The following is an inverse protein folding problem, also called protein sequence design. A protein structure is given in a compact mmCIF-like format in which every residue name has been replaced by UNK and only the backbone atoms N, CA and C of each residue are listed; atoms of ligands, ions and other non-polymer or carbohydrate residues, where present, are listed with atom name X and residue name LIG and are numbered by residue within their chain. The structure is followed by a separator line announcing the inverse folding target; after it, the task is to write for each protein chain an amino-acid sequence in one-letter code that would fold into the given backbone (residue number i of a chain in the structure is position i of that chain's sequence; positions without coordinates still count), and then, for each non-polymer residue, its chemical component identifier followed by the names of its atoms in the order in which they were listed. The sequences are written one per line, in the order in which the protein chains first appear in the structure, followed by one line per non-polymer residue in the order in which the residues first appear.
data_IF_797993166774
#
_entry.id   IF_797993166774
#
_cell.length_a   1.000
_cell.length_b   1.000
_cell.length_c   1.000
_cell.angle_alpha   90.00
_cell.angle_beta   90.00
_cell.angle_gamma   90.00
#
_symmetry.space_group_name_H-M   'P 1'
#
loop_
_entity.id
_entity.type
_entity.pdbx_description
1 polymer ?
#
# COMPACT_ATOMS: atom_id res chain seq x y z
N UNK A 1 1.67 11.91 -0.77
CA UNK A 1 0.21 11.36 -0.43
C UNK A 1 0.66 9.66 0.18
N UNK A 2 -0.65 9.28 0.21
CA UNK A 2 -1.14 8.34 1.58
C UNK A 2 -0.60 7.14 1.31
N UNK A 3 -0.50 6.46 2.44
CA UNK A 3 -0.19 4.75 2.34
C UNK A 3 -1.56 4.33 3.40
N UNK A 4 -2.60 3.27 3.30
CA UNK A 4 -3.08 3.33 4.53
C UNK A 4 -3.84 1.45 4.43
N UNK A 5 -4.62 1.44 5.08
CA UNK A 5 -4.81 -0.57 5.70
C UNK A 5 -6.29 -0.40 6.62
N UNK A 6 -6.93 -1.36 6.13
CA UNK A 6 -8.40 -1.36 6.49
C UNK A 6 -8.42 -3.15 5.91
N UNK A 7 -9.10 -3.51 7.03
CA UNK A 7 -9.94 -4.96 7.05
C UNK A 7 -10.60 -5.27 5.90
N UNK A 8 -10.57 -6.07 4.99
CA UNK A 8 -11.30 -6.55 4.00
C UNK A 8 -12.55 -7.62 4.83
N UNK A 9 -11.97 -8.95 5.11
CA UNK A 9 -12.31 -10.24 5.96
C UNK A 9 -11.12 -10.28 6.64
N UNK A 10 -12.08 -11.74 7.35
CA UNK A 10 -11.05 -12.35 8.25
C UNK A 10 -9.43 -12.53 8.12
N UNK A 11 -9.71 -13.00 6.82
CA UNK A 11 -8.11 -13.39 6.43
C UNK A 11 -7.52 -12.19 5.57
N UNK A 12 -8.04 -11.13 5.44
CA UNK A 12 -7.13 -9.88 4.34
C UNK A 12 -7.85 -8.85 4.88
N UNK A 13 -6.79 -8.18 3.95
CA UNK A 13 -6.83 -6.91 4.61
C UNK A 13 -6.54 -5.97 3.18
N UNK A 14 -6.97 -4.72 2.84
CA UNK A 14 -7.05 -3.94 1.79
C UNK A 14 -5.49 -3.02 2.01
N UNK A 15 -4.82 -3.29 1.43
CA UNK A 15 -3.40 -2.03 1.55
C UNK A 15 -3.56 -1.09 0.12
N UNK A 16 -3.59 -0.11 0.45
CA UNK A 16 -3.79 1.43 -0.46
C UNK A 16 -2.41 1.99 -0.62
N UNK A 17 -1.92 1.88 -2.14
CA UNK A 17 -0.71 2.52 -1.74
C UNK A 17 -0.67 3.80 -2.81
N UNK A 18 -0.53 4.91 -2.67
CA UNK A 18 -0.21 6.17 -3.68
C UNK A 18 1.10 5.89 -4.75
N UNK A 19 0.92 6.13 -6.20
CA UNK A 19 1.86 6.04 -7.28
C UNK A 19 3.58 6.89 -6.60
N UNK A 20 3.16 7.85 -6.08
CA UNK A 20 4.29 8.53 -5.25
C UNK A 20 5.41 7.36 -4.39
N UNK A 21 5.20 6.36 -3.98
CA UNK A 21 5.80 5.61 -3.14
C UNK A 21 5.85 4.57 -4.03
N UNK A 22 7.03 4.72 -5.09
CA UNK A 22 7.06 3.73 -6.54
C UNK A 22 7.81 2.93 -5.87
N UNK A 23 8.66 2.96 -4.55
CA UNK A 23 9.68 1.69 -3.90
C UNK A 23 8.74 0.77 -2.72
N UNK A 24 7.47 1.33 -2.51
CA UNK A 24 6.70 -0.06 -2.20
C UNK A 24 5.94 -0.58 -2.73
N UNK A 25 5.19 -0.09 -3.92
CA UNK A 25 5.07 -1.16 -5.36
C UNK A 25 6.04 -1.94 -5.58
N UNK A 26 7.47 -1.74 -6.28
CA UNK A 26 8.33 -2.06 -6.26
C UNK A 26 8.63 -3.39 -5.60
N UNK A 27 8.67 -3.08 -4.12
CA UNK A 27 8.91 -3.93 -3.36
C UNK A 27 7.46 -5.02 -3.20
N UNK A 28 6.71 -4.79 -3.81
CA UNK A 28 5.24 -5.46 -3.51
C UNK A 28 5.17 -6.37 -4.59
N UNK A 29 5.31 -5.98 -5.68
CA UNK A 29 5.75 -6.74 -7.21
C UNK A 29 6.72 -7.82 -7.38
N UNK A 30 7.86 -7.70 -6.57
CA UNK A 30 8.95 -8.37 -6.34
C UNK A 30 9.13 -9.25 -5.42
N UNK A 31 8.56 -9.18 -4.27
CA UNK A 31 8.66 -9.89 -3.19
C UNK A 31 7.49 -10.24 -2.39
N UNK A 32 6.60 -10.01 -2.77
CA UNK A 32 5.27 -9.58 -1.60
C UNK A 32 4.33 -10.98 -2.22
N UNK A 33 4.27 -10.00 -3.79
CA UNK A 33 3.32 -10.76 -4.84
C UNK A 33 1.49 -10.90 -3.97
N UNK A 34 1.49 -9.36 -3.60
CA UNK A 34 0.42 -9.48 -2.97
C UNK A 34 -0.46 -8.72 -4.44
N UNK A 35 -1.64 -9.67 -4.37
CA UNK A 35 -2.40 -9.41 -5.38
C UNK A 35 -3.32 -8.14 -5.73
N UNK A 36 -3.19 -7.28 -6.90
CA UNK A 36 -3.93 -5.87 -7.51
C UNK A 36 -5.54 -6.34 -7.19
N UNK A 37 -6.03 -5.59 -6.25
CA UNK A 37 -7.63 -5.85 -6.04
C UNK A 37 -8.40 -4.22 -7.31
N UNK A 38 -7.83 -3.23 -7.09
CA UNK A 38 -8.11 -2.06 -8.27
C UNK A 38 -6.86 -0.75 -7.68
N UNK A 39 -7.61 -0.33 -9.44
CA UNK A 39 -6.23 1.06 -9.47
C UNK A 39 -7.87 2.21 -9.84
N UNK A 40 -6.81 3.56 -9.03
CA UNK A 40 -7.33 4.85 -8.89
C UNK A 40 -6.53 5.58 -9.90
N UNK A 41 -7.34 5.96 -11.09
CA UNK A 41 -6.86 6.95 -11.88
C UNK A 41 -7.36 8.11 -12.01
N UNK A 42 -6.95 9.21 -12.43
CA UNK A 42 -7.43 10.60 -12.55
C UNK A 42 -6.69 11.44 -13.59
N UNK A 43 -7.74 12.03 -14.44
CA UNK A 43 -6.92 12.54 -15.87
C UNK A 43 -6.41 11.57 -16.96
N UNK A 44 -6.50 10.13 -16.78
CA UNK A 44 -6.12 9.23 -17.44
C UNK A 44 -4.71 8.92 -16.97
N UNK A 45 -4.05 9.55 -15.46
CA UNK A 45 -3.01 9.23 -14.80
C UNK A 45 -3.36 7.81 -13.69
N UNK A 46 -2.42 7.04 -14.03
CA UNK A 46 -2.35 6.05 -12.37
C UNK A 46 -2.15 6.50 -11.30
N UNK A 47 -2.90 6.95 -10.49
CA UNK A 47 -2.71 7.87 -8.86
C UNK A 47 -2.15 6.95 -7.86
N UNK A 48 -3.18 5.51 -7.30
CA UNK A 48 -2.94 4.88 -6.30
C UNK A 48 -3.36 3.03 -7.30
N UNK A 49 -2.88 2.30 -6.55
CA UNK A 49 -2.91 0.87 -6.23
C UNK A 49 -3.73 0.00 -4.86
N UNK A 50 -4.65 -0.52 -4.69
CA UNK A 50 -5.21 -1.15 -3.58
C UNK A 50 -4.18 -2.71 -3.80
N UNK A 51 -3.72 -2.85 -3.06
CA UNK A 51 -3.56 -4.94 -3.17
C UNK A 51 -4.28 -5.20 -2.13
N UNK A 52 -4.73 -6.80 -2.26
CA UNK A 52 -5.32 -7.59 -1.21
C UNK A 52 -4.16 -8.73 -0.56
N UNK A 53 -3.46 -7.85 0.93
CA UNK A 53 -2.78 -8.30 1.59
C UNK A 53 -3.51 -9.26 2.75
N UNK A 54 -2.81 -10.85 2.67
CA UNK A 54 -2.80 -11.84 3.95
C UNK A 54 -3.18 -11.46 5.09
N UNK A 55 -3.61 -11.64 5.65
CA UNK A 55 -3.83 -11.28 7.19
C UNK A 55 -2.28 -11.83 7.87
N UNK A 56 -1.23 -12.77 7.70
CA UNK A 56 -0.12 -13.25 7.48
C UNK A 56 1.19 -12.19 7.62
N UNK A 57 0.71 -11.08 6.56
CA UNK A 57 1.31 -10.36 6.28
C UNK A 57 1.24 -8.76 6.99
N UNK A 58 0.40 -8.62 7.61
CA UNK A 58 -0.46 -7.60 8.20
C UNK A 58 1.00 -6.87 9.12
N UNK A 59 1.93 -7.80 9.64
CA UNK A 59 2.90 -6.82 10.26
C UNK A 59 3.84 -6.19 9.14
N UNK A 60 3.91 -7.04 7.77
CA UNK A 60 4.93 -6.43 7.13
C UNK A 60 4.54 -5.14 6.60
N UNK A 61 3.16 -5.20 6.15
CA UNK A 61 2.50 -3.99 5.69
C UNK A 61 2.75 -2.91 6.95
N UNK A 62 2.18 -3.26 7.84
CA UNK A 62 2.11 -1.91 8.81
C UNK A 62 3.29 -1.07 8.97
N UNK A 63 4.51 -2.07 8.89
CA UNK A 63 6.09 -1.45 9.06
C UNK A 63 6.20 -0.28 8.05
N UNK A 64 5.44 -0.33 6.74
CA UNK A 64 5.73 0.35 5.55
C UNK A 64 4.71 1.07 5.97
N UNK A 65 3.68 1.53 6.12
CA UNK A 65 3.00 2.36 6.83
C UNK A 65 3.11 3.36 7.50
N UNK A 66 4.04 2.86 8.92
CA UNK A 66 4.50 3.35 9.91
C UNK A 66 5.77 4.37 9.03
N UNK A 67 6.79 3.71 8.05
CA UNK A 67 8.10 4.16 7.58
C UNK A 67 7.44 6.02 6.70
N UNK A 68 5.82 5.45 5.97
CA UNK A 68 5.76 6.65 5.33
C UNK A 68 5.31 7.80 5.80
N UNK A 69 4.66 7.29 6.77
CA UNK A 69 3.90 8.46 8.39
C UNK A 69 5.47 8.73 8.75
N UNK A 70 5.74 8.56 9.30
CA UNK A 70 7.24 9.56 10.24
C UNK A 70 7.93 10.13 9.07
N UNK A 71 8.26 9.48 7.68
CA UNK A 71 8.63 10.49 7.00
C UNK A 71 7.83 11.76 6.57
N UNK A 72 7.00 11.28 6.61
CA UNK A 72 6.16 12.98 6.73
C UNK A 72 5.92 13.96 8.17
N UNK A 73 6.10 12.97 9.13
CA UNK A 73 6.64 14.25 9.99
C UNK A 73 7.87 14.53 10.17
N UNK A 74 8.62 14.33 9.88
CA UNK A 74 10.34 14.67 9.66
C UNK A 74 10.53 15.85 8.60
N UNK A 75 9.78 15.82 8.06
CA UNK A 75 9.28 16.79 6.80
C UNK A 75 8.55 18.04 6.75
N UNK A 76 8.25 18.73 8.06
CA UNK A 76 7.15 19.58 8.38
C UNK A 76 7.64 20.30 9.56
#
# INVERSE_FOLDING_TARGET
MAVEMWRLDDENWAFYCDMEHKAIHRSIRRSKGWEEMATYQKNDKLIAIQYRLPTSDYRKARRLVLRVHDSVESSA
#
